data_IF_083661295269
#
_entry.id   IF_083661295269
#
_cell.length_a   1.000
_cell.length_b   1.000
_cell.length_c   1.000
_cell.angle_alpha   90.00
_cell.angle_beta   90.00
_cell.angle_gamma   90.00
#
_symmetry.space_group_name_H-M   'P 1'
#
loop_
_entity.id
_entity.type
_entity.pdbx_description
1 polymer ?
#
# COMPACT_ATOMS: atom_id res chain seq x y z
N UNK A 1 17.37 13.87 -5.47
CA UNK A 1 16.59 14.33 -4.56
C UNK A 1 15.59 13.06 -4.24
N UNK A 2 15.38 12.23 -3.26
CA UNK A 2 14.89 10.98 -3.50
C UNK A 2 13.22 10.93 -3.46
N UNK A 3 13.07 10.43 -4.70
CA UNK A 3 11.61 10.51 -4.93
C UNK A 3 11.35 9.00 -4.20
N UNK A 4 12.55 8.34 -4.16
CA UNK A 4 12.03 6.74 -3.62
C UNK A 4 11.44 6.59 -1.61
N UNK A 5 12.13 7.84 -1.34
CA UNK A 5 11.12 8.01 0.56
C UNK A 5 9.65 7.69 0.04
N UNK A 6 9.09 8.87 -0.65
CA UNK A 6 7.74 8.67 -0.61
C UNK A 6 6.24 7.53 -1.15
N UNK A 7 7.25 7.11 -1.99
CA UNK A 7 6.79 6.02 -2.79
C UNK A 7 7.41 4.63 -2.49
N UNK A 8 7.99 4.74 -1.91
CA UNK A 8 8.29 3.31 -0.66
C UNK A 8 7.73 3.19 0.66
N UNK A 9 7.77 4.61 1.43
CA UNK A 9 6.65 4.51 2.28
C UNK A 9 5.69 4.65 1.38
N UNK A 10 5.02 5.02 1.04
CA UNK A 10 3.22 4.70 0.25
C UNK A 10 3.16 3.03 0.21
N UNK A 11 3.82 2.76 -0.56
CA UNK A 11 4.08 1.06 -0.68
C UNK A 11 4.02 0.03 0.57
N UNK A 12 4.59 0.50 1.52
CA UNK A 12 4.91 -0.11 2.96
C UNK A 12 3.13 0.39 3.82
N UNK A 13 2.97 1.44 3.36
CA UNK A 13 1.71 1.69 4.24
C UNK A 13 0.47 0.91 3.26
N UNK A 14 0.40 0.67 2.05
CA UNK A 14 -0.58 -0.02 1.46
C UNK A 14 -0.40 -1.53 2.14
N UNK A 15 0.75 -1.72 1.65
CA UNK A 15 1.07 -3.35 2.25
C UNK A 15 0.79 -3.72 3.32
N UNK A 16 0.57 -2.67 4.39
CA UNK A 16 0.33 -3.05 5.89
C UNK A 16 -0.83 -2.94 5.64
N UNK A 17 -1.77 -2.12 5.33
CA UNK A 17 -3.23 -2.31 5.02
C UNK A 17 -3.76 -3.35 4.59
N UNK A 18 -3.34 -3.97 3.80
CA UNK A 18 -3.85 -5.03 2.72
C UNK A 18 -3.26 -6.18 3.71
N UNK A 19 -2.30 -6.44 4.67
CA UNK A 19 -1.88 -7.53 5.57
C UNK A 19 -2.36 -7.05 6.70
N UNK A 20 -3.20 -6.33 6.94
CA UNK A 20 -4.31 -6.34 8.02
C UNK A 20 -5.29 -6.67 7.69
N UNK A 21 -6.08 -6.24 6.56
CA UNK A 21 -7.19 -6.82 6.17
C UNK A 21 -6.82 -8.38 5.89
N UNK A 22 -6.12 -9.23 5.27
CA UNK A 22 -5.86 -9.93 5.50
C UNK A 22 -5.40 -10.83 6.69
N UNK A 23 -5.34 -10.48 7.80
CA UNK A 23 -5.43 -11.29 9.28
C UNK A 23 -6.73 -10.99 9.79
N UNK A 24 -7.27 -9.75 9.58
CA UNK A 24 -8.73 -9.69 9.69
C UNK A 24 -9.83 -10.57 9.50
N UNK A 25 -9.81 -10.60 7.86
CA UNK A 25 -10.56 -11.08 7.10
C UNK A 25 -9.94 -12.85 6.61
N UNK A 26 -11.08 -13.96 6.89
CA UNK A 26 -10.57 -15.10 6.89
C UNK A 26 -10.69 -15.71 5.44
N UNK A 27 -10.95 -14.34 4.59
CA UNK A 27 -10.78 -14.66 2.47
C UNK A 27 -10.22 -13.23 2.61
N UNK A 28 -9.28 -13.59 1.03
CA UNK A 28 -8.59 -13.05 0.44
C UNK A 28 -10.10 -11.18 0.56
N UNK A 29 -9.82 -10.10 0.98
CA UNK A 29 -10.65 -9.64 1.09
C UNK A 29 -10.44 -8.71 -0.18
N UNK A 30 -10.80 -8.71 -1.44
CA UNK A 30 -10.80 -7.62 -2.77
C UNK A 30 -11.24 -6.42 -2.69
N UNK A 31 -9.87 -5.65 -3.07
CA UNK A 31 -9.91 -4.18 -2.59
C UNK A 31 -10.11 -3.04 -4.06
N UNK A 32 -10.35 -2.02 -3.60
CA UNK A 32 -10.17 -1.46 -5.13
C UNK A 32 -9.02 -0.62 -4.85
N UNK A 33 -8.49 0.23 -5.91
CA UNK A 33 -7.64 1.16 -5.67
C UNK A 33 -8.09 2.43 -5.46
N UNK A 34 -9.40 2.82 -5.35
CA UNK A 34 -9.93 4.04 -5.13
C UNK A 34 -10.10 3.60 -3.54
N UNK A 35 -10.73 2.61 -2.68
CA UNK A 35 -9.97 2.34 -1.68
C UNK A 35 -8.73 2.45 -0.79
N UNK A 36 -7.37 2.03 -1.80
CA UNK A 36 -6.14 2.67 -0.96
C UNK A 36 -6.10 3.63 -1.33
N UNK A 37 -6.16 4.69 -2.50
CA UNK A 37 -6.46 6.05 -2.48
C UNK A 37 -7.11 7.23 -1.42
N UNK A 38 -8.09 6.66 -0.66
CA UNK A 38 -8.91 7.19 0.30
C UNK A 38 -8.33 6.64 1.67
N UNK A 39 -7.65 5.58 1.49
CA UNK A 39 -6.85 5.24 2.75
C UNK A 39 -5.70 6.50 3.16
N UNK A 40 -4.49 6.43 1.65
CA UNK A 40 -3.56 6.87 1.47
C UNK A 40 -3.97 8.55 2.08
N UNK A 41 -5.08 9.22 1.47
CA UNK A 41 -5.73 10.65 1.57
C UNK A 41 -5.61 10.46 3.17
N UNK A 42 -6.06 9.77 3.73
CA UNK A 42 -6.42 9.73 5.68
C UNK A 42 -4.72 9.82 6.12
N UNK A 43 -4.13 9.18 5.54
CA UNK A 43 -2.50 9.04 6.31
C UNK A 43 -1.41 9.77 5.64
N UNK A 44 -1.80 10.60 4.58
CA UNK A 44 -1.50 11.90 4.05
C UNK A 44 -1.76 12.96 5.23
N UNK A 45 -3.22 13.20 5.46
CA UNK A 45 -3.64 14.48 6.25
C UNK A 45 -2.53 14.39 7.72
N UNK A 46 -1.97 12.96 8.24
CA UNK A 46 -1.33 12.70 9.51
C UNK A 46 0.00 12.75 9.36
N UNK A 47 0.54 11.80 7.85
CA UNK A 47 2.23 11.86 8.13
C UNK A 47 2.67 12.49 6.25
N UNK A 48 1.62 13.67 6.22
CA UNK A 48 1.84 14.00 5.01
C UNK A 48 2.91 15.29 4.84
N UNK A 49 3.73 15.99 6.20
CA UNK A 49 4.27 16.20 6.46
C UNK A 49 5.86 15.53 6.17
N UNK A 50 6.12 14.50 5.87
CA UNK A 50 7.09 14.00 5.64
C UNK A 50 7.67 13.32 3.78
N UNK A 51 6.07 13.59 3.30
CA UNK A 51 5.91 13.26 2.13
C UNK A 51 6.12 14.65 1.12
N UNK A 52 6.86 14.24 -0.45
CA UNK A 52 7.37 15.38 -1.07
C UNK A 52 6.25 16.43 -1.58
N UNK A 53 6.44 17.82 -2.03
CA UNK A 53 5.34 18.69 -2.52
C UNK A 53 4.26 18.05 -3.42
N UNK A 54 4.89 16.72 -4.44
CA UNK A 54 3.95 16.55 -5.26
C UNK A 54 2.84 15.19 -4.78
N UNK A 55 3.56 14.45 -4.21
CA UNK A 55 2.77 13.81 -3.60
C UNK A 55 1.58 14.10 -2.35
N UNK A 56 1.70 15.40 -2.32
CA UNK A 56 0.70 16.14 -1.27
C UNK A 56 -0.11 16.98 -1.94
N UNK A 57 0.04 16.87 -3.96
CA UNK A 57 -1.03 17.46 -4.64
C UNK A 57 -2.53 16.62 -4.60
N UNK A 58 -3.45 17.16 -4.67
CA UNK A 58 -4.90 16.80 -5.13
C UNK A 58 -4.78 15.60 -5.98
N UNK A 59 -5.27 14.69 -6.13
CA UNK A 59 -5.21 13.19 -6.84
C UNK A 59 -3.93 12.09 -6.79
N UNK A 60 -2.76 13.10 -6.22
CA UNK A 60 -1.26 12.13 -6.37
C UNK A 60 -1.67 10.96 -5.51
N UNK A 61 -2.74 11.05 -4.49
CA UNK A 61 -2.74 9.74 -3.87
C UNK A 61 -3.11 8.39 -4.89
N UNK A 62 -4.29 8.66 -6.07
CA UNK A 62 -4.03 7.69 -6.79
C UNK A 62 -3.30 7.06 -7.70
N UNK A 63 -1.98 8.14 -7.96
CA UNK A 63 -0.99 8.09 -8.83
C UNK A 63 0.12 7.25 -7.74
N UNK A 64 -0.03 7.50 -6.54
CA UNK A 64 0.59 7.04 -5.35
C UNK A 64 0.10 5.05 -4.96
N UNK A 65 -1.34 5.08 -5.00
CA UNK A 65 -1.79 4.13 -4.97
C UNK A 65 -1.29 3.05 -5.89
N UNK A 66 -1.37 3.19 -7.39
CA UNK A 66 -1.27 2.90 -8.87
C UNK A 66 0.52 2.43 -8.41
N UNK A 67 1.13 2.84 -8.69
CA UNK A 67 2.87 3.18 -7.92
C UNK A 67 2.87 1.85 -7.27
N UNK A 68 2.12 2.07 -5.66
CA UNK A 68 2.55 1.21 -4.73
C UNK A 68 1.97 -0.46 -4.93
N UNK A 69 0.37 -0.52 -5.52
CA UNK A 69 0.18 -1.64 -5.66
C UNK A 69 0.83 -2.61 -7.40
N UNK A 70 1.68 -1.71 -8.14
CA UNK A 70 2.52 -2.18 -8.97
C UNK A 70 3.83 -2.76 -8.33
N UNK A 71 4.38 -2.33 -7.35
CA UNK A 71 5.23 -2.79 -6.81
C UNK A 71 4.77 -3.74 -6.40
N UNK A 72 4.03 -3.88 -5.27
CA UNK A 72 3.35 -4.97 -4.55
C UNK A 72 2.95 -5.92 -5.68
N UNK A 73 2.83 -6.24 -6.74
CA UNK A 73 2.37 -6.71 -7.85
C UNK A 73 3.18 -7.46 -8.60
N UNK A 74 4.72 -6.64 -8.61
CA UNK A 74 5.82 -7.01 -8.94
C UNK A 74 6.86 -8.00 -8.25
N UNK A 75 6.16 -8.28 -6.77
CA UNK A 75 6.82 -8.63 -5.83
C UNK A 75 5.74 -9.85 -5.58
N UNK A 76 4.52 -10.04 -6.51
CA UNK A 76 3.88 -11.17 -6.44
C UNK A 76 3.30 -11.45 -5.13
N UNK A 77 3.37 -9.83 -4.21
CA UNK A 77 2.00 -9.84 -3.44
C UNK A 77 0.98 -9.66 -3.29
N UNK A 78 0.64 -8.63 -4.75
CA UNK A 78 -0.59 -8.59 -4.62
C UNK A 78 -1.62 -9.56 -5.83
N UNK A 79 -2.56 -9.20 -6.29
CA UNK A 79 -3.21 -9.88 -7.48
C UNK A 79 -4.18 -9.01 -7.84
N UNK A 80 -4.07 -8.44 -9.15
CA UNK A 80 -4.92 -7.43 -9.79
C UNK A 80 -6.10 -8.31 -10.57
N UNK A 81 -7.44 -8.40 -10.62
CA UNK A 81 -8.75 -9.62 -11.46
C UNK A 81 -9.31 -8.13 -11.40
N UNK A 82 -10.10 -8.13 -12.76
CA UNK A 82 -11.22 -7.42 -12.92
C UNK A 82 -10.94 -6.04 -11.77
N UNK A 83 -10.12 -5.08 -12.02
CA UNK A 83 -9.78 -4.07 -11.31
C UNK A 83 -10.18 -4.22 -9.70
N UNK A 84 -10.11 -5.53 -9.51
CA UNK A 84 -9.98 -5.60 -7.82
C UNK A 84 -8.86 -6.01 -7.41
N UNK A 85 -8.03 -5.42 -6.08
CA UNK A 85 -7.13 -5.60 -5.56
C UNK A 85 -6.50 -6.86 -4.76
N UNK A 86 -6.58 -8.04 -5.06
CA UNK A 86 -6.38 -9.26 -4.07
C UNK A 86 -5.46 -9.15 -3.31
N UNK A 87 -5.52 -8.91 -1.93
CA UNK A 87 -3.95 -9.64 -1.08
C UNK A 87 -3.30 -10.77 -1.20
N UNK A 88 -2.68 -11.41 -1.22
CA UNK A 88 -1.69 -13.07 -1.72
C UNK A 88 -1.68 -13.27 -0.31
N UNK A 89 -1.45 -14.86 0.21
CA UNK A 89 -0.80 -14.95 1.84
C UNK A 89 0.03 -14.81 1.80
N UNK A 90 1.24 -14.82 0.99
CA UNK A 90 2.18 -14.17 0.91
C UNK A 90 2.56 -12.51 1.25
N UNK A 91 1.65 -11.51 1.20
CA UNK A 91 2.00 -10.52 2.48
C UNK A 91 1.68 -11.09 3.59
N UNK A 92 0.72 -11.92 4.10
CA UNK A 92 0.97 -12.16 5.70
C UNK A 92 2.06 -13.50 6.21
N UNK A 93 2.49 -14.06 5.35
CA UNK A 93 3.57 -15.02 5.57
C UNK A 93 4.97 -14.22 5.33
N UNK A 94 4.91 -12.58 5.04
CA UNK A 94 6.11 -11.94 5.14
C UNK A 94 6.02 -11.67 6.89
N UNK A 95 7.13 -12.48 7.20
CA UNK A 95 7.68 -12.69 8.59
C UNK A 95 8.58 -11.88 8.52
N UNK A 96 8.55 -10.76 8.68
CA UNK A 96 9.25 -9.66 9.74
C UNK A 96 9.29 -10.01 11.13
N UNK A 97 10.05 -11.24 11.06
CA UNK A 97 10.93 -11.56 12.49
C UNK A 97 11.76 -10.51 12.43
N UNK A 98 11.45 -9.53 13.03
CA UNK A 98 12.53 -8.77 13.80
C UNK A 98 12.77 -9.86 14.59
N UNK A 99 14.01 -10.45 14.16
CA UNK A 99 14.41 -11.50 15.17
C UNK A 99 16.37 -10.46 15.49
N UNK A 100 15.64 -9.50 16.72
CA UNK A 100 16.53 -8.95 17.53
C UNK A 100 16.81 -9.42 18.58
N UNK A 101 17.84 -9.58 18.64
CA UNK A 101 18.82 -11.01 19.85
C UNK A 101 18.78 -10.12 20.92
#
# INVERSE_FOLDING_TARGET
>A
MPAEGTEAHATLLVAEFLSQRLRSSSLPAATTLDTIASHLCNVRAQFGKYWRKSARAPGAEQELAGIAIDRLRKLQLVALENDRISALPALGESDIRITDS
#
